data_IF_861382531151
#
_entry.id   IF_861382531151
#
_cell.length_a   1.000
_cell.length_b   1.000
_cell.length_c   1.000
_cell.angle_alpha   90.00
_cell.angle_beta   90.00
_cell.angle_gamma   90.00
#
_symmetry.space_group_name_H-M   'P 1'
#
loop_
_entity.id
_entity.type
_entity.pdbx_description
1 polymer ?
#
# COMPACT_ATOMS: atom_id res chain seq x y z
N UNK A 1 -9.97 -3.61 -2.38
CA UNK A 1 -9.01 -4.08 -1.68
C UNK A 1 -7.88 -4.44 -2.33
N UNK A 2 -6.57 -4.50 -1.68
CA UNK A 2 -5.53 -5.33 -2.55
C UNK A 2 -4.71 -5.57 -1.21
N UNK A 3 -5.07 -6.49 -0.71
CA UNK A 3 -3.81 -7.00 -0.01
C UNK A 3 -3.51 -8.73 0.09
N UNK A 4 -2.63 -9.24 0.17
CA UNK A 4 -1.25 -7.96 0.05
C UNK A 4 -0.70 -7.55 -1.37
N UNK A 5 -0.50 -6.64 -1.39
CA UNK A 5 0.22 -5.80 -2.68
C UNK A 5 1.53 -6.29 -2.45
N UNK A 6 2.23 -6.97 -3.35
CA UNK A 6 3.28 -7.29 -3.57
C UNK A 6 4.28 -6.44 -3.77
N UNK A 7 6.06 -6.43 -4.62
CA UNK A 7 6.49 -5.16 -4.76
C UNK A 7 6.46 -5.22 -6.13
N UNK A 8 5.96 -6.41 -7.06
CA UNK A 8 5.84 -6.41 -8.37
C UNK A 8 4.14 -5.64 -8.44
N UNK A 9 3.00 -6.19 -7.66
CA UNK A 9 2.04 -5.13 -8.12
C UNK A 9 2.00 -4.01 -8.16
N UNK A 10 3.03 -3.53 -6.62
CA UNK A 10 3.09 -1.69 -6.62
C UNK A 10 3.77 -1.18 -7.69
N UNK A 11 5.31 -1.86 -8.14
CA UNK A 11 5.44 -1.95 -9.67
C UNK A 11 5.02 -1.28 -10.92
N UNK A 12 4.30 -1.98 -11.03
CA UNK A 12 3.27 -2.03 -11.94
C UNK A 12 2.30 -0.74 -11.79
N UNK A 13 1.80 -0.88 -10.94
CA UNK A 13 0.63 0.25 -10.88
C UNK A 13 1.30 1.64 -10.66
N UNK A 14 2.37 1.80 -9.77
CA UNK A 14 2.56 3.06 -10.21
C UNK A 14 3.31 3.35 -11.27
N UNK A 15 3.67 2.72 -11.81
CA UNK A 15 4.47 2.45 -13.28
C UNK A 15 3.43 2.89 -14.65
N UNK A 16 2.10 2.70 -14.33
CA UNK A 16 0.62 2.37 -15.49
C UNK A 16 1.04 1.14 -16.16
N UNK A 17 1.09 0.07 -15.73
CA UNK A 17 1.18 -1.05 -16.59
C UNK A 17 -0.41 -1.63 -16.36
N UNK A 18 -0.80 -2.27 -16.96
CA UNK A 18 -2.02 -2.95 -16.11
C UNK A 18 -1.90 -3.96 -17.81
N UNK A 19 -0.96 -5.24 -16.99
CA UNK A 19 -1.09 -6.75 -17.73
C UNK A 19 -1.32 -7.75 -17.13
N UNK A 20 -2.21 -7.40 -16.15
CA UNK A 20 -2.66 -8.92 -15.06
C UNK A 20 -4.39 -8.13 -14.64
N UNK A 21 -5.59 -9.02 -14.67
CA UNK A 21 -6.71 -8.84 -14.06
C UNK A 21 -6.94 -8.24 -12.83
N UNK A 22 -5.70 -7.43 -12.38
CA UNK A 22 -6.18 -7.14 -10.44
C UNK A 22 -5.63 -5.45 -11.33
N UNK A 23 -4.40 -5.45 -11.58
CA UNK A 23 -4.38 -3.73 -12.49
C UNK A 23 -4.78 -3.05 -13.20
N UNK A 24 -5.67 -4.34 -14.23
CA UNK A 24 -6.67 -3.88 -15.21
C UNK A 24 -7.75 -2.65 -14.13
N UNK A 25 -8.42 -4.35 -13.13
CA UNK A 25 -9.71 -3.85 -12.54
C UNK A 25 -9.23 -2.42 -11.56
N UNK A 26 -7.95 -2.26 -11.09
CA UNK A 26 -7.44 -1.30 -10.22
C UNK A 26 -7.62 0.26 -11.48
N UNK A 27 -7.05 0.16 -12.56
CA UNK A 27 -7.65 1.11 -13.04
C UNK A 27 -8.41 1.61 -13.53
N UNK A 28 -9.60 0.20 -14.26
CA UNK A 28 -10.61 1.30 -14.31
C UNK A 28 -11.64 1.38 -13.08
N UNK A 29 -11.22 1.05 -11.63
CA UNK A 29 -11.64 1.52 -10.07
C UNK A 29 -11.27 3.12 -10.35
N UNK A 30 -10.04 3.34 -10.17
CA UNK A 30 -9.43 4.84 -10.20
C UNK A 30 -9.77 5.54 -11.40
N UNK A 31 -10.09 5.36 -12.76
CA UNK A 31 -10.95 6.34 -13.84
C UNK A 31 -12.64 6.36 -13.18
N UNK A 32 -13.16 5.50 -12.54
CA UNK A 32 -14.19 5.72 -11.89
C UNK A 32 -14.27 6.79 -10.83
N UNK A 33 -13.06 7.07 -10.36
CA UNK A 33 -13.15 7.66 -9.03
C UNK A 33 -13.74 7.01 -7.66
N UNK A 34 -13.08 4.84 -7.94
CA UNK A 34 -13.48 4.56 -6.86
C UNK A 34 -12.57 4.64 -5.55
N UNK A 35 -12.80 4.39 -4.40
CA UNK A 35 -10.95 4.44 -3.55
C UNK A 35 -10.74 3.12 -3.90
N UNK A 36 -9.07 3.07 -3.72
CA UNK A 36 -8.21 2.06 -3.63
C UNK A 36 -7.93 1.77 -2.70
N UNK A 37 -7.86 0.69 -1.28
CA UNK A 37 -6.40 0.81 -0.47
C UNK A 37 -5.65 -0.71 -0.65
N UNK A 38 -4.77 -0.07 -0.04
CA UNK A 38 -3.52 -1.09 -0.47
C UNK A 38 -3.03 -1.70 1.16
N UNK A 39 -3.08 -3.15 0.74
CA UNK A 39 -2.31 -3.66 1.92
C UNK A 39 -0.39 -4.08 1.74
N UNK A 40 0.63 -3.05 1.75
CA UNK A 40 1.75 -3.20 1.00
C UNK A 40 2.38 -4.62 1.87
N UNK A 41 2.76 -5.48 1.29
CA UNK A 41 4.21 -6.71 1.53
C UNK A 41 5.10 -7.06 0.73
N UNK A 42 6.21 -6.57 1.11
CA UNK A 42 7.37 -6.30 0.19
C UNK A 42 8.84 -6.37 1.04
N UNK A 43 9.63 -7.34 0.19
CA UNK A 43 10.61 -7.49 0.90
C UNK A 43 11.72 -6.05 0.80
N UNK A 44 11.23 -4.90 -0.60
CA UNK A 44 11.96 -3.87 -0.67
C UNK A 44 11.17 -2.52 -0.77
N UNK A 45 10.89 -2.52 0.39
CA UNK A 45 9.66 -1.17 0.24
C UNK A 45 10.36 0.14 0.77
N UNK A 46 12.36 -0.06 1.51
CA UNK A 46 13.12 1.04 1.78
C UNK A 46 13.80 0.98 0.74
N UNK A 47 13.99 0.20 -0.28
CA UNK A 47 14.94 0.02 -1.11
C UNK A 47 14.46 0.29 -2.90
N UNK A 48 14.19 -0.64 -3.53
CA UNK A 48 13.71 -0.02 -5.02
C UNK A 48 12.54 0.39 -5.57
N UNK A 49 11.64 -0.60 -4.37
CA UNK A 49 10.23 0.13 -4.36
C UNK A 49 9.45 1.29 -3.67
N UNK A 50 11.11 1.83 -3.18
CA UNK A 50 10.43 3.36 -2.03
C UNK A 50 10.15 4.18 -3.00
N UNK A 51 10.27 4.29 -3.81
CA UNK A 51 9.51 5.42 -4.95
C UNK A 51 8.17 5.49 -5.61
N UNK A 52 7.98 4.06 -5.60
CA UNK A 52 6.75 3.41 -6.48
C UNK A 52 5.56 3.78 -5.24
N UNK A 53 5.73 3.14 -3.71
CA UNK A 53 5.46 3.45 -2.70
C UNK A 53 4.90 4.80 -2.46
N UNK A 54 5.93 5.21 -2.68
CA UNK A 54 5.89 7.37 -2.24
C UNK A 54 4.88 7.90 -3.71
N UNK A 55 5.14 7.81 -5.12
CA UNK A 55 4.53 7.83 -5.80
C UNK A 55 2.65 7.51 -5.64
N UNK A 56 2.00 6.51 -5.36
CA UNK A 56 1.06 5.36 -5.14
C UNK A 56 0.40 6.41 -3.89
N UNK A 57 1.39 6.48 -2.55
CA UNK A 57 0.91 7.40 -1.72
C UNK A 57 0.27 9.10 -2.10
N UNK A 58 0.66 9.44 -2.77
CA UNK A 58 0.32 10.85 -3.33
C UNK A 58 -0.89 10.89 -4.58
N UNK A 59 -1.17 9.55 -5.09
CA UNK A 59 -1.99 9.32 -6.47
C UNK A 59 -3.54 9.16 -5.60
N UNK A 60 -4.00 10.40 -6.27
CA UNK A 60 -5.70 10.37 -6.04
C UNK A 60 -6.43 8.99 -5.90
N UNK A 61 -7.34 9.10 -4.84
CA UNK A 61 -8.34 7.62 -4.29
C UNK A 61 -7.21 6.34 -4.21
N UNK A 62 -6.04 6.64 -3.66
CA UNK A 62 -5.15 5.55 -3.49
C UNK A 62 -4.97 6.20 -2.22
N UNK A 63 -5.21 5.08 -1.01
CA UNK A 63 -4.90 5.17 0.51
C UNK A 63 -4.49 3.41 0.95
N UNK A 64 -3.53 3.58 2.10
CA UNK A 64 -2.79 2.45 2.69
C UNK A 64 -3.35 2.39 3.57
N UNK A 65 -3.04 1.08 3.88
CA UNK A 65 -3.36 0.30 5.40
C UNK A 65 -1.57 1.16 6.19
N UNK A 66 -1.89 1.58 6.81
CA UNK A 66 -0.60 1.76 8.19
C UNK A 66 0.33 0.78 7.85
N UNK A 67 1.54 1.09 7.49
CA UNK A 67 2.81 0.53 7.45
C UNK A 67 3.99 0.41 8.10
N UNK A 68 4.61 -0.55 8.04
CA UNK A 68 5.94 -0.09 8.85
C UNK A 68 6.75 -1.44 8.69
N UNK A 69 7.81 -1.78 9.38
CA UNK A 69 8.90 -2.46 9.18
C UNK A 69 8.50 -3.75 10.38
N UNK A 70 8.90 -4.43 9.59
CA UNK A 70 8.21 -6.40 10.63
C UNK A 70 9.87 -6.50 11.28
N UNK A 71 11.14 -6.27 10.15
CA UNK A 71 12.08 -7.46 10.79
C UNK A 71 13.19 -6.17 10.25
N UNK A 72 13.35 -5.51 11.05
CA UNK A 72 14.30 -4.17 10.45
C UNK A 72 15.82 -4.61 10.33
N UNK A 73 16.49 -5.78 11.44
CA UNK A 73 17.25 -6.53 11.53
C UNK A 73 17.99 -6.97 10.55
N UNK A 74 16.81 -8.42 10.05
CA UNK A 74 16.85 -8.75 9.23
C UNK A 74 16.92 -8.66 7.56
N UNK A 75 15.63 -8.24 7.78
CA UNK A 75 14.98 -7.44 6.05
C UNK A 75 15.00 -6.25 6.41
N UNK A 76 16.09 -5.54 6.19
CA UNK A 76 16.17 -4.33 6.43
C UNK A 76 15.75 -3.04 5.50
N UNK A 77 14.86 -3.55 4.64
CA UNK A 77 13.65 -2.77 3.49
C UNK A 77 12.79 -2.73 3.54
N UNK A 78 12.04 -4.06 4.24
CA UNK A 78 10.67 -5.11 4.12
C UNK A 78 9.83 -4.10 4.98
N UNK A 79 8.75 -3.69 4.43
CA UNK A 79 7.61 -3.51 4.45
C UNK A 79 6.60 -3.88 4.94
N UNK A 80 5.70 -4.09 5.59
CA UNK A 80 4.19 -4.53 6.08
C UNK A 80 3.19 -3.93 6.43
N UNK A 81 2.11 -4.07 6.15
CA UNK A 81 0.82 -3.43 6.42
C UNK A 81 0.60 -4.13 7.76
N UNK A 82 -0.16 -3.02 8.89
CA UNK A 82 -0.89 -3.34 9.90
C UNK A 82 -2.08 -3.52 9.52
N UNK A 83 -2.28 -5.20 9.66
CA UNK A 83 -3.71 -5.39 8.95
C UNK A 83 -5.28 -5.05 10.29
N UNK A 84 -4.69 -5.24 11.54
CA UNK A 84 -5.34 -4.64 12.02
C UNK A 84 -6.29 -3.23 12.43
N UNK A 85 -5.69 -2.57 11.26
CA UNK A 85 -5.91 -1.41 10.83
C UNK A 85 -6.74 -1.53 9.41
N UNK A 86 -7.15 -2.72 8.86
CA UNK A 86 -7.93 -2.61 7.59
C UNK A 86 -9.02 -2.02 7.16
N UNK A 87 -10.17 -2.25 8.35
CA UNK A 87 -11.43 -1.42 8.43
C UNK A 87 -11.10 -0.10 8.48
N UNK A 88 -10.46 0.51 9.91
CA UNK A 88 -10.44 1.52 9.60
C UNK A 88 -9.93 2.09 8.43
N UNK A 89 -9.02 1.91 7.71
CA UNK A 89 -8.63 2.51 6.38
C UNK A 89 -9.29 2.87 5.75
N UNK A 90 -10.79 1.53 5.23
CA UNK A 90 -11.48 1.36 4.32
C UNK A 90 -12.58 2.60 4.73
N UNK A 91 -12.69 2.90 6.22
CA UNK A 91 -13.84 3.77 6.50
C UNK A 91 -13.07 5.31 5.99
N UNK A 92 -12.09 5.40 6.53
CA UNK A 92 -11.39 7.00 6.37
C UNK A 92 -11.41 6.56 4.39
N UNK A 93 -11.31 6.05 3.94
CA UNK A 93 -10.99 5.88 2.22
C UNK A 93 -12.70 6.42 1.66
N UNK A 94 -13.56 5.57 2.37
CA UNK A 94 -14.57 5.84 1.92
C UNK A 94 -15.11 7.28 2.07
N UNK A 95 -14.70 8.24 2.70
CA UNK A 95 -14.38 9.39 3.04
C UNK A 95 -13.48 10.17 2.27
N UNK A 96 -12.62 9.61 1.31
CA UNK A 96 -11.46 10.21 0.57
C UNK A 96 -10.20 11.04 1.58
N UNK A 97 -10.42 9.93 2.85
CA UNK A 97 -9.10 10.12 3.59
C UNK A 97 -7.96 9.47 3.80
N UNK A 98 -7.06 9.77 3.72
CA UNK A 98 -5.92 8.58 4.34
C UNK A 98 -5.89 8.91 6.09
N UNK A 99 -5.81 7.42 6.13
CA UNK A 99 -5.68 7.33 7.96
C UNK A 99 -4.17 7.80 8.01
N UNK A 100 -4.07 8.47 9.65
CA UNK A 100 -3.27 8.72 10.15
C UNK A 100 -3.08 8.02 11.49
N UNK A 101 -1.25 7.64 11.66
CA UNK A 101 -0.59 8.04 11.16
C UNK A 101 -0.43 6.47 9.68
N UNK A 102 0.00 7.36 8.44
CA UNK A 102 0.28 6.26 7.65
C UNK A 102 1.30 5.49 8.30
N UNK A 103 2.20 5.89 8.55
CA UNK A 103 3.58 4.96 9.09
C UNK A 103 3.84 4.81 10.28
N UNK A 104 3.96 3.61 10.93
CA UNK A 104 3.86 3.16 12.26
C UNK A 104 5.50 2.76 12.18
N UNK A 105 5.33 3.20 13.79
CA UNK A 105 6.84 2.42 14.62
C UNK A 105 6.71 1.35 14.63
N UNK A 106 8.09 0.45 15.06
CA UNK A 106 8.43 -0.50 14.94
C UNK A 106 7.78 -1.14 16.33
N UNK A 107 7.28 -1.73 16.76
CA UNK A 107 6.80 -2.25 17.86
C UNK A 107 7.75 -3.56 18.27
N UNK A 108 8.61 -4.29 19.16
CA UNK A 108 8.82 -5.59 19.29
C UNK A 108 7.43 -6.71 19.81
N UNK A 109 7.36 -7.24 19.36
CA UNK A 109 6.15 -8.35 19.53
C UNK A 109 7.28 -9.30 20.52
N UNK A 110 6.75 -9.62 21.67
CA UNK A 110 7.12 -10.78 22.45
C UNK A 110 6.28 -11.95 22.12
#
# INVERSE_FOLDING_TARGET
VIAPATGNFIAKLANGITDSTVTMATKASLRNNIPIVIGVSTNDGLGMNGKNIMNLINTKNIYFIPFGQDDFINKPNSLVAHYDLLIPTIEKALDNSQIQPVIKEYKKTK
#
